data_IF_582341512205
#
_entry.id   IF_582341512205
#
_cell.length_a   1.000
_cell.length_b   1.000
_cell.length_c   1.000
_cell.angle_alpha   90.00
_cell.angle_beta   90.00
_cell.angle_gamma   90.00
#
_symmetry.space_group_name_H-M   'P 1'
#
loop_
_entity.id
_entity.type
_entity.pdbx_description
1 polymer ?
#
# COMPACT_ATOMS: atom_id res chain seq x y z
N UNK A 1 7.84 12.24 -7.72
CA UNK A 1 8.41 11.19 -6.96
C UNK A 1 8.99 11.02 -5.66
N UNK A 2 10.20 12.13 -5.95
CA UNK A 2 11.22 11.63 -4.87
C UNK A 2 10.46 11.44 -3.19
N UNK A 3 9.50 12.44 -3.33
CA UNK A 3 8.84 12.19 -2.01
C UNK A 3 8.12 10.90 -1.40
N UNK A 4 7.45 10.52 -2.67
CA UNK A 4 6.49 8.94 -2.57
C UNK A 4 7.62 7.81 -2.39
N UNK A 5 9.03 8.09 -2.81
CA UNK A 5 10.01 7.24 -2.94
C UNK A 5 10.73 7.52 -1.73
N UNK A 6 10.98 8.77 -1.39
CA UNK A 6 11.59 9.00 0.09
C UNK A 6 10.48 8.04 1.53
N UNK A 7 9.07 8.42 1.23
CA UNK A 7 8.39 7.61 2.15
C UNK A 7 8.48 6.08 2.26
N UNK A 8 8.38 5.13 1.26
CA UNK A 8 8.84 3.83 0.81
C UNK A 8 9.84 3.88 1.43
N UNK A 9 11.04 4.17 0.87
CA UNK A 9 12.12 3.81 1.52
C UNK A 9 12.61 3.81 3.03
N UNK A 10 11.98 5.11 3.68
CA UNK A 10 12.33 5.68 5.14
C UNK A 10 11.49 4.45 5.50
N UNK A 11 9.98 3.78 5.39
CA UNK A 11 9.15 2.98 6.16
C UNK A 11 9.52 1.74 5.86
N UNK A 12 9.00 1.33 4.68
CA UNK A 12 9.75 0.04 4.35
C UNK A 12 10.85 -0.72 4.50
N UNK A 13 11.54 -0.36 3.87
CA UNK A 13 13.21 -0.53 3.66
C UNK A 13 14.29 -0.34 4.56
N UNK A 14 13.75 0.68 5.73
CA UNK A 14 14.81 1.29 6.91
C UNK A 14 14.94 0.19 7.55
N UNK A 15 15.92 0.71 8.23
CA UNK A 15 16.57 -0.11 9.22
C UNK A 15 15.24 -1.07 10.32
N UNK A 16 15.10 -1.97 10.80
CA UNK A 16 13.77 -2.07 11.49
C UNK A 16 14.26 -2.08 12.77
N UNK A 17 13.68 -1.15 13.58
CA UNK A 17 14.21 -0.99 15.10
C UNK A 17 14.14 -2.65 16.06
N UNK A 18 15.02 -2.78 15.86
CA UNK A 18 15.71 -4.40 16.75
C UNK A 18 14.69 -4.41 18.27
N UNK A 19 13.82 -3.51 18.99
CA UNK A 19 12.41 -3.55 19.84
C UNK A 19 11.49 -3.38 19.41
N UNK A 20 10.55 -3.52 17.94
CA UNK A 20 9.30 -3.12 17.52
C UNK A 20 8.89 -4.22 17.73
N UNK A 21 7.82 -4.62 18.32
CA UNK A 21 6.72 -5.39 18.54
C UNK A 21 5.98 -4.93 16.85
N UNK A 22 6.32 -5.78 15.98
CA UNK A 22 5.59 -5.78 14.85
C UNK A 22 4.10 -6.42 14.73
N UNK A 23 3.32 -6.04 15.21
CA UNK A 23 2.14 -6.85 15.13
C UNK A 23 1.75 -7.47 13.70
N UNK A 24 1.00 -8.49 13.02
CA UNK A 24 1.01 -9.05 12.10
C UNK A 24 -0.37 -8.12 11.48
N UNK A 25 -0.33 -7.92 9.88
CA UNK A 25 -1.35 -7.29 9.49
C UNK A 25 -3.01 -7.81 9.72
N UNK A 26 -4.06 -7.70 9.71
CA UNK A 26 -5.07 -7.86 10.54
C UNK A 26 -5.64 -8.03 8.96
N UNK A 27 -6.81 -9.17 8.74
CA UNK A 27 -7.25 -9.63 7.49
C UNK A 27 -8.25 -8.28 7.63
N UNK A 28 -9.03 -7.56 8.24
CA UNK A 28 -9.92 -6.43 7.99
C UNK A 28 -8.83 -5.26 7.09
N UNK A 29 -7.27 -5.11 7.83
CA UNK A 29 -6.41 -4.23 6.41
C UNK A 29 -6.38 -4.73 5.42
N UNK A 30 -6.24 -5.78 5.21
CA UNK A 30 -5.77 -6.17 3.91
C UNK A 30 -6.90 -6.16 3.34
N UNK A 31 -8.21 -6.56 3.50
CA UNK A 31 -9.27 -6.18 2.61
C UNK A 31 -9.49 -5.13 2.31
N UNK A 32 -9.57 -3.50 3.49
CA UNK A 32 -9.67 -2.35 2.98
C UNK A 32 -8.31 -2.37 1.98
N UNK A 33 -7.57 -2.67 1.85
CA UNK A 33 -5.81 -2.12 0.89
C UNK A 33 -6.43 -2.80 -0.29
N UNK A 34 -6.92 -4.30 -0.26
CA UNK A 34 -7.41 -4.89 -1.38
C UNK A 34 -8.46 -3.78 -1.72
N UNK A 35 -9.58 -3.75 -1.49
CA UNK A 35 -10.75 -2.88 -1.48
C UNK A 35 -10.29 -1.21 -2.71
N UNK A 36 -9.49 -1.02 -2.04
CA UNK A 36 -8.90 0.24 -2.41
C UNK A 36 -8.23 0.43 -3.21
N UNK A 37 -7.12 -0.74 -3.95
CA UNK A 37 -6.30 -1.19 -4.62
C UNK A 37 -6.87 -1.68 -6.09
N UNK A 38 -7.83 -2.61 -5.36
CA UNK A 38 -8.41 -3.16 -6.81
C UNK A 38 -9.40 -2.54 -7.79
N UNK A 39 -10.10 -1.78 -7.48
CA UNK A 39 -11.00 -0.20 -8.47
C UNK A 39 -9.89 0.04 -8.83
N UNK A 40 -8.98 0.94 -8.25
CA UNK A 40 -7.81 1.37 -9.29
C UNK A 40 -7.25 0.74 -10.07
N UNK A 41 -6.73 -0.39 -10.06
CA UNK A 41 -6.40 -1.68 -11.27
C UNK A 41 -6.72 -1.66 -11.99
N UNK A 42 -8.59 -2.41 -11.89
CA UNK A 42 -9.29 -2.15 -12.72
C UNK A 42 -10.04 -1.10 -13.95
N UNK A 43 -9.63 0.13 -13.03
CA UNK A 43 -10.21 1.18 -13.57
C UNK A 43 -8.84 1.85 -14.82
N UNK A 44 -7.30 0.95 -14.32
CA UNK A 44 -6.02 1.41 -15.55
C UNK A 44 -6.34 0.39 -16.51
N UNK A 45 -7.34 -0.49 -16.38
CA UNK A 45 -7.23 -1.98 -17.75
C UNK A 45 -8.25 -1.64 -18.46
N UNK A 46 -9.57 -0.79 -17.84
CA UNK A 46 -10.33 -0.67 -18.71
C UNK A 46 -10.62 1.18 -18.00
N UNK A 47 -10.11 1.74 -18.44
CA UNK A 47 -10.60 3.82 -18.13
C UNK A 47 -11.70 4.03 -18.60
N UNK A 48 -12.53 3.19 -19.77
CA UNK A 48 -13.97 3.35 -20.51
C UNK A 48 -14.66 3.46 -19.44
N UNK A 49 -14.72 2.55 -18.49
CA UNK A 49 -15.79 2.02 -17.38
C UNK A 49 -15.77 3.27 -16.36
N UNK A 50 -15.21 4.51 -16.56
CA UNK A 50 -15.41 5.45 -15.49
C UNK A 50 -15.60 6.91 -16.19
N UNK A 51 -14.83 7.15 -17.71
CA UNK A 51 -15.42 8.01 -18.89
C UNK A 51 -17.01 8.48 -19.09
#
# INVERSE_FOLDING_TARGET
>A
ASYTLHMFLSTQMGTNTLNTHIQPMHSREHLLISLHILPLMLISMKPELVM
#
